data_IF_058187585450
#
_entry.id   IF_058187585450
#
_cell.length_a   1.000
_cell.length_b   1.000
_cell.length_c   1.000
_cell.angle_alpha   90.00
_cell.angle_beta   90.00
_cell.angle_gamma   90.00
#
_symmetry.space_group_name_H-M   'P 1'
#
loop_
_entity.id
_entity.type
_entity.pdbx_description
1 polymer ?
#
# COMPACT_ATOMS: atom_id res chain seq x y z
N UNK A 1 -33.23 -80.87 -7.54
CA UNK A 1 -32.76 -80.42 -6.61
C UNK A 1 -32.90 -79.11 -7.22
N UNK A 2 -33.04 -77.93 -7.28
CA UNK A 2 -32.83 -76.74 -7.54
C UNK A 2 -32.14 -76.06 -6.94
N UNK A 3 -31.08 -75.19 -7.47
CA UNK A 3 -30.58 -74.30 -6.72
C UNK A 3 -30.34 -72.71 -7.50
N UNK A 4 -31.31 -72.19 -6.41
CA UNK A 4 -31.78 -70.69 -6.84
C UNK A 4 -30.51 -69.98 -6.66
N UNK A 5 -30.01 -69.16 -8.22
CA UNK A 5 -29.56 -68.06 -7.69
C UNK A 5 -29.48 -66.59 -7.78
N UNK A 6 -29.54 -66.42 -6.78
CA UNK A 6 -29.71 -65.02 -5.77
C UNK A 6 -28.88 -63.99 -6.90
N UNK A 7 -28.95 -63.06 -7.13
CA UNK A 7 -28.21 -61.82 -8.22
C UNK A 7 -28.68 -60.61 -7.26
N UNK A 8 -27.32 -60.18 -6.67
CA UNK A 8 -26.84 -59.08 -5.64
C UNK A 8 -26.88 -57.77 -6.42
N UNK A 9 -27.86 -56.78 -6.57
CA UNK A 9 -27.44 -55.79 -7.32
C UNK A 9 -26.59 -54.84 -7.11
N UNK A 10 -25.30 -54.52 -7.38
CA UNK A 10 -24.61 -53.50 -7.57
C UNK A 10 -25.19 -51.97 -6.97
N UNK A 11 -24.52 -51.59 -6.28
CA UNK A 11 -24.88 -49.92 -5.89
C UNK A 11 -24.10 -49.17 -6.93
N UNK A 12 -24.94 -48.58 -7.98
CA UNK A 12 -24.20 -47.60 -8.74
C UNK A 12 -24.19 -46.37 -7.98
N UNK A 13 -22.86 -45.98 -7.35
CA UNK A 13 -22.67 -44.38 -6.70
C UNK A 13 -22.35 -43.68 -7.81
N UNK A 14 -23.10 -42.56 -7.72
CA UNK A 14 -23.21 -41.38 -8.64
C UNK A 14 -22.18 -40.70 -7.77
N UNK A 15 -20.88 -40.68 -8.85
CA UNK A 15 -19.68 -39.56 -7.77
C UNK A 15 -20.51 -37.91 -8.06
N UNK A 16 -20.73 -37.19 -6.92
CA UNK A 16 -21.02 -35.70 -6.80
C UNK A 16 -20.84 -34.73 -7.98
N UNK A 17 -21.36 -34.70 -9.26
CA UNK A 17 -21.08 -33.39 -9.99
C UNK A 17 -21.62 -32.29 -9.14
N UNK A 18 -21.71 -31.87 -7.85
CA UNK A 18 -22.22 -30.45 -7.51
C UNK A 18 -20.81 -29.53 -6.83
N UNK A 19 -19.92 -30.14 -6.42
CA UNK A 19 -18.61 -29.82 -6.02
C UNK A 19 -17.70 -28.83 -7.02
N UNK A 20 -17.82 -29.27 -8.05
CA UNK A 20 -16.55 -28.49 -9.41
C UNK A 20 -17.68 -27.38 -9.56
N UNK A 21 -19.09 -27.10 -9.92
CA UNK A 21 -19.59 -25.74 -10.07
C UNK A 21 -19.46 -24.95 -9.04
N UNK A 22 -19.48 -25.46 -8.05
CA UNK A 22 -19.45 -24.58 -6.70
C UNK A 22 -17.94 -23.72 -6.48
N UNK A 23 -17.62 -24.52 -7.11
CA UNK A 23 -15.89 -24.78 -6.90
C UNK A 23 -15.34 -23.56 -8.04
N UNK A 24 -15.81 -23.26 -8.79
CA UNK A 24 -15.78 -22.72 -10.13
C UNK A 24 -16.43 -21.60 -10.07
N UNK A 25 -17.52 -21.35 -9.73
CA UNK A 25 -18.36 -20.00 -9.24
C UNK A 25 -17.61 -19.67 -8.21
N UNK A 26 -17.29 -19.85 -6.78
CA UNK A 26 -16.48 -19.63 -6.27
C UNK A 26 -14.45 -19.16 -6.63
N UNK A 27 -14.36 -19.30 -7.26
CA UNK A 27 -13.13 -18.58 -8.67
C UNK A 27 -13.61 -17.82 -8.85
N UNK A 28 -14.37 -17.24 -9.93
CA UNK A 28 -14.79 -16.14 -10.36
C UNK A 28 -15.55 -15.16 -9.21
N UNK A 29 -16.21 -15.52 -8.36
CA UNK A 29 -16.43 -14.27 -7.41
C UNK A 29 -15.06 -13.83 -6.66
N UNK A 30 -13.98 -14.77 -6.62
CA UNK A 30 -12.63 -14.55 -5.69
C UNK A 30 -12.20 -13.57 -6.92
N UNK A 31 -12.07 -13.89 -7.79
CA UNK A 31 -11.41 -12.83 -9.38
C UNK A 31 -12.28 -11.37 -9.30
N UNK A 32 -12.94 -11.39 -9.37
CA UNK A 32 -13.99 -10.29 -9.10
C UNK A 32 -13.60 -9.11 -7.85
N UNK A 33 -13.28 -10.08 -7.02
CA UNK A 33 -13.02 -9.13 -5.77
C UNK A 33 -11.28 -8.58 -6.26
N UNK A 34 -10.80 -9.49 -6.20
CA UNK A 34 -9.57 -9.09 -6.84
C UNK A 34 -9.52 -7.85 -7.89
N UNK A 35 -10.31 -7.80 -8.49
CA UNK A 35 -9.88 -6.86 -9.52
C UNK A 35 -10.63 -5.67 -9.29
N UNK A 36 -11.58 -5.49 -7.83
CA UNK A 36 -12.04 -4.84 -7.28
C UNK A 36 -11.27 -4.14 -5.93
N UNK A 37 -10.27 -4.54 -5.71
CA UNK A 37 -8.97 -4.04 -4.66
C UNK A 37 -7.99 -3.32 -6.09
N UNK A 38 -7.45 -3.87 -7.22
CA UNK A 38 -7.07 -3.30 -8.03
C UNK A 38 -7.02 -1.98 -8.84
N UNK A 39 -8.73 -1.46 -8.07
CA UNK A 39 -9.35 -0.58 -8.50
C UNK A 39 -9.96 0.41 -7.42
N UNK A 40 -9.10 -0.03 -6.66
CA UNK A 40 -8.98 1.09 -5.23
C UNK A 40 -10.22 1.13 -4.50
N UNK A 41 -11.15 -0.01 -4.93
CA UNK A 41 -12.91 -0.26 -4.48
C UNK A 41 -12.82 -0.88 -3.42
N UNK A 42 -12.00 -0.49 -2.24
CA UNK A 42 -11.95 -1.06 -0.93
C UNK A 42 -13.40 -1.69 -0.11
N UNK A 43 -13.85 -0.73 -0.06
CA UNK A 43 -15.50 -1.09 0.60
C UNK A 43 -15.99 -2.34 -0.42
N UNK A 44 -16.28 -2.42 -1.49
CA UNK A 44 -16.69 -3.18 -2.11
C UNK A 44 -16.11 -4.69 -2.19
N UNK A 45 -14.72 -4.31 -2.65
CA UNK A 45 -13.74 -5.12 -2.41
C UNK A 45 -14.01 -5.86 -1.03
N UNK A 46 -14.26 -5.54 0.17
CA UNK A 46 -14.18 -5.83 1.52
C UNK A 46 -15.02 -7.11 1.27
N UNK A 47 -16.25 -6.58 0.93
CA UNK A 47 -17.57 -6.92 1.35
C UNK A 47 -17.82 -8.04 0.23
N UNK A 48 -17.07 -7.87 -0.67
CA UNK A 48 -17.29 -9.06 -1.26
C UNK A 48 -16.58 -11.10 -1.20
N UNK A 49 -15.54 -10.02 -0.57
CA UNK A 49 -14.42 -11.04 0.21
C UNK A 49 -15.12 -11.93 1.36
N UNK A 50 -15.73 -10.98 2.40
CA UNK A 50 -16.64 -11.31 3.12
C UNK A 50 -17.57 -12.44 3.08
N UNK A 51 -18.78 -12.35 1.94
CA UNK A 51 -19.32 -12.90 1.33
C UNK A 51 -18.43 -14.39 1.21
N UNK A 52 -17.85 -14.41 0.39
CA UNK A 52 -17.02 -15.63 -0.31
C UNK A 52 -16.48 -16.08 1.20
N UNK A 53 -15.98 -15.44 2.02
CA UNK A 53 -15.60 -16.41 3.25
C UNK A 53 -16.08 -17.26 3.95
N UNK A 54 -17.79 -16.72 3.97
CA UNK A 54 -18.57 -18.10 4.32
C UNK A 54 -19.25 -18.77 3.44
N UNK A 55 -18.63 -19.29 2.32
CA UNK A 55 -18.99 -20.36 1.36
C UNK A 55 -18.08 -20.78 0.61
N UNK A 56 -16.56 -20.82 0.28
CA UNK A 56 -15.69 -20.88 -0.08
C UNK A 56 -15.00 -22.03 -0.27
N UNK A 57 -14.28 -22.33 -0.52
CA UNK A 57 -12.99 -23.83 -0.30
C UNK A 57 -11.95 -23.18 0.55
N UNK A 58 -11.98 -24.21 1.55
CA UNK A 58 -10.85 -23.60 2.12
C UNK A 58 -9.46 -23.17 1.83
N UNK A 59 -9.23 -23.85 0.97
CA UNK A 59 -7.95 -22.79 0.03
C UNK A 59 -8.01 -21.57 -0.12
N UNK A 60 -9.24 -21.06 -0.37
CA UNK A 60 -9.89 -19.86 -1.12
C UNK A 60 -9.89 -18.94 0.88
N UNK A 61 -10.62 -19.39 1.57
CA UNK A 61 -10.86 -19.14 3.05
C UNK A 61 -9.39 -18.24 3.24
N UNK A 62 -8.01 -18.50 3.21
CA UNK A 62 -6.94 -18.46 3.97
C UNK A 62 -6.48 -16.95 3.07
N UNK A 63 -6.94 -17.05 1.62
CA UNK A 63 -6.44 -15.63 0.56
C UNK A 63 -7.14 -14.78 1.08
N UNK A 64 -8.78 -14.72 1.05
CA UNK A 64 -9.87 -14.27 1.63
C UNK A 64 -9.80 -13.35 2.71
N UNK A 65 -9.21 -13.91 3.56
CA UNK A 65 -8.59 -13.24 5.17
C UNK A 65 -7.85 -12.34 4.66
N UNK A 66 -6.44 -13.07 3.93
CA UNK A 66 -5.55 -11.76 3.85
C UNK A 66 -6.15 -10.54 3.00
N UNK A 67 -6.77 -10.70 2.03
CA UNK A 67 -7.43 -9.79 1.45
C UNK A 67 -8.65 -8.70 2.13
N UNK A 68 -9.07 -9.21 2.77
CA UNK A 68 -10.00 -8.79 3.81
C UNK A 68 -9.18 -7.89 4.65
N UNK A 69 -7.96 -8.76 5.29
CA UNK A 69 -7.23 -7.41 6.09
C UNK A 69 -6.66 -6.32 5.30
N UNK A 70 -6.17 -6.58 4.55
CA UNK A 70 -5.55 -5.95 3.33
C UNK A 70 -6.37 -4.60 2.61
N UNK A 71 -7.95 -4.74 2.94
CA UNK A 71 -8.79 -3.85 2.45
C UNK A 71 -8.98 -3.60 4.11
N UNK A 72 -9.15 -3.74 4.68
CA UNK A 72 -9.58 -2.99 6.10
C UNK A 72 -8.53 -1.92 6.43
N UNK A 73 -7.31 -2.35 6.60
CA UNK A 73 -6.03 -1.58 6.52
C UNK A 73 -5.94 -0.17 5.43
N UNK A 74 -6.57 -0.64 3.90
CA UNK A 74 -6.50 0.11 3.47
C UNK A 74 -7.44 1.20 3.63
N UNK A 75 -8.96 1.15 3.80
CA UNK A 75 -9.85 1.79 4.28
C UNK A 75 -9.35 2.84 5.70
N UNK A 76 -9.09 2.60 6.21
CA UNK A 76 -8.19 2.62 7.27
C UNK A 76 -7.42 4.05 7.39
N UNK A 77 -6.23 3.57 6.67
CA UNK A 77 -5.57 4.49 5.63
C UNK A 77 -6.35 6.47 5.35
N UNK A 78 -7.78 5.67 4.43
CA UNK A 78 -8.29 6.72 3.69
C UNK A 78 -9.61 7.28 4.64
N UNK A 79 -9.65 6.93 6.03
CA UNK A 79 -10.42 7.47 6.60
C UNK A 79 -9.65 8.24 7.89
N UNK A 80 -8.22 8.59 7.53
CA UNK A 80 -7.15 9.02 8.48
C UNK A 80 -7.51 10.72 8.49
N UNK A 81 -8.11 11.49 9.10
CA UNK A 81 -8.58 13.17 8.96
C UNK A 81 -7.50 13.80 10.31
N UNK A 82 -6.64 14.91 9.14
CA UNK A 82 -6.10 15.71 10.24
C UNK A 82 -6.69 16.96 10.40
N UNK A 83 -6.23 17.55 11.28
CA UNK A 83 -6.98 18.19 11.51
C UNK A 83 -5.85 19.72 11.15
N UNK A 84 -4.65 19.64 11.25
CA UNK A 84 -3.66 20.12 10.30
C UNK A 84 -2.85 19.81 9.98
N UNK A 85 -2.11 20.30 8.42
CA UNK A 85 -1.32 19.69 7.52
C UNK A 85 0.30 19.48 8.37
N UNK A 86 0.40 19.81 9.98
CA UNK A 86 1.39 19.54 10.42
C UNK A 86 1.47 18.17 11.23
N UNK A 87 -0.44 17.98 11.49
CA UNK A 87 -0.43 16.78 11.97
C UNK A 87 -0.26 15.37 10.95
N UNK A 88 -0.61 15.96 9.83
CA UNK A 88 -0.85 14.96 9.26
C UNK A 88 1.19 14.79 8.49
N UNK A 89 1.34 15.79 8.40
CA UNK A 89 3.61 15.55 8.44
C UNK A 89 3.72 14.88 9.37
N UNK A 90 3.69 15.10 10.38
CA UNK A 90 3.93 14.12 11.93
C UNK A 90 3.53 12.36 11.69
N UNK A 91 2.04 12.38 11.03
CA UNK A 91 2.14 10.99 10.67
C UNK A 91 3.17 9.94 9.69
N UNK A 92 3.10 11.30 8.66
CA UNK A 92 4.04 10.94 7.14
C UNK A 92 5.44 10.30 8.02
N UNK A 93 6.02 11.06 8.70
CA UNK A 93 7.25 11.15 9.47
C UNK A 93 7.39 9.63 10.36
N UNK A 94 6.28 9.79 10.96
CA UNK A 94 5.97 8.57 11.95
C UNK A 94 6.43 7.04 10.89
N UNK A 95 5.65 7.00 9.55
CA UNK A 95 5.43 5.99 8.74
C UNK A 95 6.99 6.18 8.31
N UNK A 96 7.66 7.17 7.90
CA UNK A 96 8.59 7.07 7.65
C UNK A 96 10.25 7.01 8.52
N UNK A 97 9.78 7.07 9.53
CA UNK A 97 10.89 6.28 10.71
C UNK A 97 10.73 4.72 11.15
N UNK A 98 9.39 4.23 10.28
CA UNK A 98 9.11 2.71 10.93
C UNK A 98 9.40 2.04 9.67
N UNK A 99 9.92 2.75 8.24
CA UNK A 99 10.17 2.20 7.36
C UNK A 99 9.48 2.00 6.17
N UNK A 100 8.09 2.35 6.87
CA UNK A 100 6.69 2.05 5.63
C UNK A 100 6.97 3.33 4.71
N UNK A 101 8.32 3.27 3.71
CA UNK A 101 8.37 4.50 2.71
C UNK A 101 7.52 5.00 1.69
N UNK A 102 6.89 3.95 1.50
CA UNK A 102 6.04 3.58 0.14
C UNK A 102 4.74 4.73 0.69
N UNK A 103 4.54 4.30 1.68
CA UNK A 103 3.12 4.94 2.78
C UNK A 103 3.59 6.62 3.23
N UNK A 104 4.73 6.75 3.64
CA UNK A 104 5.35 8.24 4.06
C UNK A 104 5.74 8.55 2.71
N UNK A 105 5.77 8.36 1.49
CA UNK A 105 5.78 8.89 0.50
C UNK A 105 3.84 9.51 0.10
N UNK A 106 3.40 8.42 0.09
CA UNK A 106 1.52 9.00 -0.26
C UNK A 106 0.96 9.84 0.93
N UNK A 107 1.01 9.51 1.66
CA UNK A 107 1.71 10.64 3.03
C UNK A 107 1.61 12.06 2.87
N UNK A 108 2.74 12.38 2.10
CA UNK A 108 3.54 13.86 1.57
C UNK A 108 2.86 13.65 0.81
N UNK A 109 2.26 12.99 0.00
CA UNK A 109 2.08 13.64 -1.45
C UNK A 109 0.90 13.62 -1.52
N UNK A 110 -0.20 13.65 -0.51
CA UNK A 110 -1.35 14.07 0.19
C UNK A 110 -1.30 15.43 0.45
N UNK A 111 -0.36 15.96 1.10
CA UNK A 111 -0.17 16.92 1.53
C UNK A 111 -0.15 17.86 1.20
N UNK A 112 0.59 17.67 -0.21
CA UNK A 112 1.06 18.86 -0.95
C UNK A 112 -0.13 18.77 -2.44
N UNK A 113 -0.82 17.69 -2.19
CA UNK A 113 -2.15 17.74 -2.85
C UNK A 113 -2.88 19.22 -2.08
N UNK A 114 -3.28 19.29 -1.13
CA UNK A 114 -4.04 19.93 -0.64
C UNK A 114 -3.23 21.14 -0.09
N UNK A 115 -1.96 21.50 0.20
CA UNK A 115 -0.93 22.29 0.77
C UNK A 115 -0.13 22.58 -0.73
N UNK A 116 0.22 22.85 -1.60
CA UNK A 116 1.16 22.55 -2.70
C UNK A 116 2.34 23.65 -2.69
N UNK A 117 2.55 24.73 -1.16
CA UNK A 117 3.31 25.16 -0.44
C UNK A 117 4.20 25.07 0.59
N UNK A 118 3.55 23.63 0.79
CA UNK A 118 4.08 23.02 2.31
C UNK A 118 5.82 22.79 2.20
N UNK A 119 6.45 23.93 2.20
CA UNK A 119 7.75 23.42 2.02
C UNK A 119 8.57 22.05 3.04
N UNK A 120 7.75 21.75 4.22
CA UNK A 120 8.16 20.36 4.99
C UNK A 120 7.50 19.39 4.43
N UNK A 121 7.06 19.67 3.54
CA UNK A 121 6.45 18.05 2.90
C UNK A 121 7.29 17.58 1.41
N UNK A 122 8.24 18.57 0.65
CA UNK A 122 8.90 18.62 0.29
C UNK A 122 10.26 18.47 0.81
N UNK A 123 10.62 18.46 2.03
CA UNK A 123 11.89 18.29 2.73
C UNK A 123 11.16 16.96 3.44
N UNK A 124 10.50 16.48 3.76
CA UNK A 124 9.69 14.97 3.76
C UNK A 124 10.19 14.15 2.60
N UNK A 125 9.58 14.13 1.89
CA UNK A 125 10.15 13.69 0.53
C UNK A 125 11.50 13.61 0.19
N UNK A 126 12.29 14.42 0.62
CA UNK A 126 13.58 14.80 0.07
C UNK A 126 14.33 13.77 1.01
N UNK A 127 13.89 13.93 2.46
CA UNK A 127 14.64 12.68 3.46
C UNK A 127 14.45 11.45 3.15
N UNK A 128 13.01 10.81 2.73
CA UNK A 128 12.75 9.50 2.50
C UNK A 128 13.61 9.38 1.09
N UNK A 129 13.43 10.36 -0.24
CA UNK A 129 14.36 9.93 -1.36
C UNK A 129 15.98 9.32 -1.06
N UNK A 130 16.54 10.42 -0.30
CA UNK A 130 17.67 10.33 0.42
C UNK A 130 17.58 8.65 0.78
N UNK A 131 17.35 8.65 1.99
CA UNK A 131 17.58 7.14 2.05
C UNK A 131 16.62 5.83 1.38
N UNK A 132 16.17 5.94 0.35
CA UNK A 132 15.62 5.38 -0.65
C UNK A 132 16.94 5.33 -1.98
N UNK A 133 17.75 6.06 -1.81
CA UNK A 133 18.72 6.28 -3.02
C UNK A 133 18.04 6.87 -4.42
N UNK A 134 17.26 7.61 -4.32
CA UNK A 134 16.73 8.49 -5.28
C UNK A 134 17.17 9.54 -5.12
N UNK A 135 18.22 10.05 -5.86
CA UNK A 135 19.10 11.19 -5.75
C UNK A 135 18.80 12.03 -6.53
N UNK A 136 18.17 11.78 -7.57
CA UNK A 136 17.72 12.82 -8.59
C UNK A 136 16.78 13.55 -7.64
N UNK A 137 15.51 12.62 -7.05
CA UNK A 137 14.34 13.09 -6.65
C UNK A 137 14.39 13.96 -5.56
N UNK A 138 15.32 13.27 -4.73
CA UNK A 138 15.78 13.88 -3.33
C UNK A 138 15.97 15.79 -3.89
N UNK A 139 16.96 15.79 -4.80
CA UNK A 139 17.84 17.09 -4.75
C UNK A 139 16.72 18.31 -5.13
N UNK A 140 15.84 17.49 -6.12
CA UNK A 140 14.84 18.07 -6.63
C UNK A 140 13.64 18.84 -5.52
N UNK A 141 13.40 17.55 -4.51
CA UNK A 141 12.67 17.78 -3.25
C UNK A 141 12.93 18.97 -2.76
N UNK A 142 14.47 18.77 -2.46
CA UNK A 142 15.08 19.93 -0.79
C UNK A 142 15.27 20.91 -1.82
N UNK A 143 14.94 21.19 -3.10
CA UNK A 143 15.31 22.33 -4.09
C UNK A 143 14.26 23.54 -3.52
N UNK A 144 12.82 22.44 -3.59
CA UNK A 144 11.66 23.06 -3.51
C UNK A 144 11.31 23.62 -1.98
N UNK A 145 11.96 22.30 -1.52
CA UNK A 145 11.72 22.86 0.16
C UNK A 145 12.44 24.25 0.25
N UNK A 146 13.76 24.29 -0.08
CA UNK A 146 14.80 25.32 0.34
C UNK A 146 14.07 26.30 -0.87
N UNK A 147 13.35 26.78 -1.93
CA UNK A 147 12.88 27.60 -2.78
C UNK A 147 11.48 28.20 -1.55
N UNK A 148 11.19 27.76 -1.34
CA UNK A 148 9.76 27.89 -0.70
C UNK A 148 10.51 28.30 0.84
N UNK A 149 11.20 27.93 1.17
CA UNK A 149 11.48 28.39 3.16
C UNK A 149 13.08 28.36 2.99
N UNK A 150 13.55 29.09 2.71
CA UNK A 150 15.48 29.19 3.01
C UNK A 150 15.79 28.62 3.76
N UNK A 151 15.24 28.38 5.14
CA UNK A 151 15.65 27.51 6.45
C UNK A 151 15.85 26.23 6.31
N UNK A 152 15.09 25.75 5.24
CA UNK A 152 15.69 24.19 4.70
C UNK A 152 17.01 23.64 4.18
N UNK A 153 17.84 25.28 3.59
CA UNK A 153 18.75 24.74 3.66
C UNK A 153 19.97 24.17 4.64
N UNK A 154 19.57 25.37 5.93
CA UNK A 154 20.42 25.55 7.04
C UNK A 154 20.26 24.13 7.68
N UNK A 155 18.85 24.13 7.59
CA UNK A 155 18.45 22.36 8.15
C UNK A 155 19.41 21.03 7.77
N UNK A 156 18.95 20.81 6.76
CA UNK A 156 19.35 20.24 5.85
C UNK A 156 21.20 19.80 5.60
N UNK A 157 22.01 21.16 5.82
CA UNK A 157 23.56 20.94 6.05
C UNK A 157 23.58 20.63 7.42
N UNK A 158 22.93 19.89 8.38
CA UNK A 158 23.03 19.54 9.64
C UNK A 158 22.42 18.23 10.16
N UNK A 159 21.45 17.91 9.15
CA UNK A 159 20.11 16.69 9.21
C UNK A 159 21.55 15.39 8.75
N UNK A 160 21.74 14.43 9.58
CA UNK A 160 22.15 13.09 9.19
C UNK A 160 21.59 12.80 8.19
N UNK A 161 20.44 12.40 8.13
CA UNK A 161 19.48 11.71 7.07
C UNK A 161 19.90 11.87 5.96
N UNK A 162 20.55 12.94 5.51
CA UNK A 162 21.60 13.48 4.02
C UNK A 162 22.55 12.43 4.06
N UNK A 163 23.44 12.10 4.68
CA UNK A 163 24.90 11.47 4.87
C UNK A 163 24.83 10.50 3.44
N UNK A 164 24.27 9.79 3.10
CA UNK A 164 23.80 9.95 1.81
C UNK A 164 24.15 10.35 0.80
N UNK A 165 23.98 11.44 0.58
CA UNK A 165 24.20 12.54 -0.29
C UNK A 165 25.35 13.37 -0.28
N UNK A 166 25.78 13.17 0.70
CA UNK A 166 26.87 13.97 0.85
C UNK A 166 28.14 14.22 -0.30
N UNK A 167 28.57 13.12 -0.80
CA UNK A 167 29.39 13.21 -1.87
C UNK A 167 28.95 13.65 -3.13
N UNK A 168 27.62 13.94 -3.47
CA UNK A 168 27.21 14.26 -4.99
C UNK A 168 27.23 15.83 -4.98
N UNK A 169 28.12 16.44 -5.52
CA UNK A 169 28.86 17.50 -5.90
C UNK A 169 27.31 18.91 -6.04
N UNK A 170 26.00 17.95 -6.59
CA UNK A 170 25.08 19.03 -6.62
C UNK A 170 24.12 18.70 -5.63
N UNK A 171 24.24 18.27 -4.39
CA UNK A 171 23.71 18.36 -3.20
C UNK A 171 24.59 19.35 -2.86
N UNK A 172 25.85 19.35 -2.77
CA UNK A 172 26.79 20.36 -1.74
C UNK A 172 26.31 21.88 -2.97
N UNK A 173 26.41 22.27 -3.80
CA UNK A 173 26.44 22.92 -4.48
C UNK A 173 24.76 23.80 -4.40
N UNK A 174 23.87 22.84 -4.09
CA UNK A 174 22.42 23.20 -3.96
C UNK A 174 22.56 24.14 -1.81
N UNK A 175 23.22 23.49 -1.24
CA UNK A 175 23.67 23.59 -0.14
C UNK A 175 24.73 24.87 0.79
N UNK A 176 25.48 25.41 -0.56
CA UNK A 176 26.40 26.57 -0.35
C UNK A 176 26.41 26.84 -1.80
N UNK A 177 25.66 27.24 -2.24
CA UNK A 177 25.59 27.86 -3.40
C UNK A 177 26.63 29.30 -3.25
N UNK A 178 27.38 29.38 -4.42
CA UNK A 178 28.18 30.73 -5.12
C UNK A 178 27.62 31.71 -4.90
N UNK A 179 27.97 32.65 -3.68
CA UNK A 179 27.31 33.99 -3.61
C UNK A 179 28.19 34.78 -4.85
N UNK A 180 26.93 35.33 -5.97
CA UNK A 180 27.81 36.33 -6.76
C UNK A 180 28.31 37.71 -6.33
#
# INVERSE_FOLDING_TARGET
>A
MAHDHKKDPSPSGKPGGHSSAGAAAALQHYQAAVLLVQQGKYDKALAAFEKLLSAAPAELKERCKMYISTCQRQMEKHNLTFLTPEEHYDYAVSQLNTGYYEEAREQFNLILADYPKADFAFYGLALLDAMTGRTQDCLRNLGQAIELNHKNRLQARVDNDFQSMADDPRFTELLYPEVP
#
